data_IF_444858734722
#
_entry.id   IF_444858734722
#
_cell.length_a   1.000
_cell.length_b   1.000
_cell.length_c   1.000
_cell.angle_alpha   90.00
_cell.angle_beta   90.00
_cell.angle_gamma   90.00
#
_symmetry.space_group_name_H-M   'P 1'
#
loop_
_entity.id
_entity.type
_entity.pdbx_description
1 polymer ?
#
# COMPACT_ATOMS: atom_id res chain seq x y z
N UNK A 1 -39.88 40.32 24.05
CA UNK A 1 -40.94 40.04 22.84
C UNK A 1 -40.18 38.84 22.19
N UNK A 2 -41.10 37.80 22.22
CA UNK A 2 -40.85 36.69 21.05
C UNK A 2 -41.20 36.75 19.73
N UNK A 3 -40.30 36.28 18.77
CA UNK A 3 -40.46 36.54 17.26
C UNK A 3 -41.60 35.67 17.35
N UNK A 4 -42.80 36.51 16.27
CA UNK A 4 -43.82 35.49 15.77
C UNK A 4 -43.47 34.89 14.62
N UNK A 5 -43.66 33.65 14.27
CA UNK A 5 -43.55 32.82 12.94
C UNK A 5 -44.83 32.62 12.51
N UNK A 6 -44.91 33.01 11.25
CA UNK A 6 -46.45 32.91 10.42
C UNK A 6 -46.38 30.93 10.20
N UNK A 7 -47.74 30.98 10.83
CA UNK A 7 -47.89 29.81 10.97
C UNK A 7 -48.89 29.27 8.93
N UNK A 8 -47.87 29.17 8.39
CA UNK A 8 -48.85 29.25 6.95
C UNK A 8 -47.80 27.31 6.48
N UNK A 9 -48.44 26.73 5.88
CA UNK A 9 -48.68 25.13 5.59
C UNK A 9 -47.49 25.44 4.78
N UNK A 10 -47.32 26.75 3.79
CA UNK A 10 -46.87 26.44 2.65
C UNK A 10 -44.85 26.08 2.79
N UNK A 11 -44.70 27.56 3.98
CA UNK A 11 -43.80 27.44 4.90
C UNK A 11 -42.99 26.06 4.84
N UNK A 12 -44.13 25.70 5.85
CA UNK A 12 -43.23 24.30 6.07
C UNK A 12 -42.37 23.20 5.01
N UNK A 13 -43.80 23.43 3.83
CA UNK A 13 -43.12 22.37 2.57
C UNK A 13 -42.00 22.52 2.20
N UNK A 14 -42.10 23.72 1.91
CA UNK A 14 -41.01 24.29 1.11
C UNK A 14 -39.56 24.05 2.22
N UNK A 15 -39.59 24.28 3.53
CA UNK A 15 -38.11 23.66 3.49
C UNK A 15 -38.22 22.56 4.15
N UNK A 16 -39.18 22.24 4.13
CA UNK A 16 -39.04 20.25 3.94
C UNK A 16 -38.53 19.91 2.67
N UNK A 17 -38.59 20.32 1.48
CA UNK A 17 -37.93 20.11 0.29
C UNK A 17 -36.71 20.76 0.36
N UNK A 18 -36.18 21.37 0.64
CA UNK A 18 -35.16 22.31 0.67
C UNK A 18 -33.74 21.18 1.29
N UNK A 19 -34.37 20.80 2.55
CA UNK A 19 -33.62 19.93 3.25
C UNK A 19 -33.27 18.31 2.86
N UNK A 20 -34.67 18.07 1.83
CA UNK A 20 -34.41 16.61 1.25
C UNK A 20 -33.51 16.60 0.34
N UNK A 21 -33.66 18.02 -0.39
CA UNK A 21 -32.31 17.89 -1.37
C UNK A 21 -31.25 18.06 -1.02
N UNK A 22 -31.01 19.05 -0.18
CA UNK A 22 -28.82 18.66 0.68
C UNK A 22 -29.07 17.36 1.45
N UNK A 23 -29.28 16.80 1.57
CA UNK A 23 -29.53 15.30 2.04
C UNK A 23 -29.04 14.23 0.78
N UNK A 24 -29.92 14.54 -0.03
CA UNK A 24 -29.66 13.69 -1.07
C UNK A 24 -28.11 14.08 -1.86
N UNK A 25 -27.61 14.96 -1.47
CA UNK A 25 -25.94 15.16 -2.26
C UNK A 25 -24.86 13.62 -1.29
N UNK A 26 -25.12 13.24 -0.35
CA UNK A 26 -23.64 12.78 0.31
C UNK A 26 -23.58 11.43 -0.53
N UNK A 27 -24.50 10.78 -1.41
CA UNK A 27 -23.67 9.63 -1.87
C UNK A 27 -22.81 9.87 -2.99
N UNK A 28 -22.69 10.78 -3.84
CA UNK A 28 -21.64 10.75 -4.73
C UNK A 28 -20.20 10.98 -4.90
N UNK A 29 -19.94 11.69 -3.28
CA UNK A 29 -18.66 11.35 -2.97
C UNK A 29 -18.39 9.82 -3.02
N UNK A 30 -18.17 9.16 -3.81
CA UNK A 30 -17.40 7.81 -3.99
C UNK A 30 -16.07 8.01 -3.64
N UNK A 31 -15.14 8.09 -2.35
CA UNK A 31 -13.77 8.38 -2.49
C UNK A 31 -12.88 7.48 -3.39
N UNK A 32 -12.54 7.86 -4.28
CA UNK A 32 -11.46 7.31 -5.10
C UNK A 32 -10.33 6.94 -4.51
N UNK A 33 -10.25 5.55 -3.91
CA UNK A 33 -8.99 4.86 -3.45
C UNK A 33 -7.75 4.78 -4.07
N UNK A 34 -6.82 5.63 -4.01
CA UNK A 34 -5.17 5.12 -5.27
C UNK A 34 -4.34 4.14 -4.60
N UNK A 35 -4.21 3.41 -5.72
CA UNK A 35 -3.26 2.51 -5.93
C UNK A 35 -2.09 2.98 -4.94
N UNK A 36 -1.63 1.78 -4.01
CA UNK A 36 -0.30 1.71 -3.24
C UNK A 36 0.29 1.25 -3.69
N UNK A 37 1.75 1.71 -4.14
CA UNK A 37 2.98 0.87 -4.47
C UNK A 37 4.17 1.56 -3.29
N UNK A 38 4.17 0.42 -2.89
CA UNK A 38 5.91 0.43 -1.60
C UNK A 38 6.92 -0.30 -1.56
N UNK A 39 7.96 0.07 -1.39
CA UNK A 39 9.33 -1.09 -1.64
C UNK A 39 9.97 -1.25 -2.53
N UNK A 40 10.59 -2.38 -2.46
CA UNK A 40 11.90 -2.23 -3.61
C UNK A 40 10.93 -3.35 -4.60
N UNK A 41 10.84 -2.89 -5.77
CA UNK A 41 10.23 -3.84 -7.00
C UNK A 41 11.12 -4.88 -7.77
N UNK A 42 10.61 -5.81 -6.67
CA UNK A 42 10.76 -7.23 -7.16
C UNK A 42 10.29 -7.92 -8.50
N UNK A 43 11.15 -7.56 -9.69
CA UNK A 43 10.87 -8.64 -10.59
C UNK A 43 11.02 -9.56 -10.73
N UNK A 44 10.53 -10.69 -11.08
CA UNK A 44 10.23 -12.34 -10.76
C UNK A 44 11.56 -12.39 -11.83
N UNK A 45 11.77 -12.19 -12.84
CA UNK A 45 13.69 -12.87 -13.58
C UNK A 45 14.66 -12.20 -13.18
N UNK A 46 14.10 -11.24 -12.36
CA UNK A 46 15.74 -10.69 -11.44
C UNK A 46 16.09 -11.10 -10.16
N UNK A 47 15.10 -11.44 -9.17
CA UNK A 47 15.02 -13.16 -8.27
C UNK A 47 15.40 -13.90 -8.99
N UNK A 48 14.85 -14.76 -9.67
CA UNK A 48 15.17 -16.20 -9.98
C UNK A 48 16.97 -15.95 -10.87
N UNK A 49 17.34 -14.89 -11.83
CA UNK A 49 18.81 -14.45 -11.78
C UNK A 49 19.84 -14.56 -10.38
N UNK A 50 19.28 -14.27 -9.58
CA UNK A 50 19.65 -14.79 -7.74
C UNK A 50 20.25 -15.76 -7.70
N UNK A 51 21.87 -16.26 -7.49
CA UNK A 51 22.67 -17.09 -6.78
C UNK A 51 23.04 -17.66 -5.83
N UNK A 52 23.44 -18.55 -5.14
CA UNK A 52 24.13 -18.59 -4.46
C UNK A 52 26.01 -18.11 -4.29
N UNK A 53 26.86 -17.76 -3.89
CA UNK A 53 28.20 -17.15 -4.18
C UNK A 53 28.17 -16.03 -4.58
N UNK A 54 27.36 -15.34 -4.49
CA UNK A 54 27.19 -13.98 -5.41
C UNK A 54 27.57 -12.52 -3.88
N UNK A 55 28.18 -11.79 -5.00
CA UNK A 55 28.91 -11.12 -3.73
C UNK A 55 27.37 -9.63 -3.59
N UNK A 56 27.43 -8.74 -2.35
CA UNK A 56 26.45 -7.76 -2.45
C UNK A 56 26.66 -6.54 -2.91
N UNK A 57 27.63 -6.26 -4.17
CA UNK A 57 27.86 -5.75 -5.31
C UNK A 57 26.58 -6.03 -6.15
N UNK A 58 27.25 -7.54 -6.32
CA UNK A 58 25.93 -8.18 -7.83
C UNK A 58 24.78 -8.01 -7.34
N UNK A 59 24.27 -8.41 -5.95
CA UNK A 59 22.93 -8.44 -5.73
C UNK A 59 22.16 -7.32 -5.45
N UNK A 60 23.44 -5.96 -5.32
CA UNK A 60 22.84 -4.76 -5.63
C UNK A 60 22.80 -4.39 -7.07
N UNK A 61 23.21 -4.40 -7.65
CA UNK A 61 23.24 -4.25 -9.35
C UNK A 61 21.87 -5.21 -9.75
N UNK A 62 21.36 -6.34 -9.29
CA UNK A 62 20.32 -7.01 -9.46
C UNK A 62 19.00 -6.12 -9.19
N UNK A 63 18.88 -5.88 -7.74
CA UNK A 63 17.48 -5.53 -7.08
C UNK A 63 17.83 -4.35 -6.73
N UNK A 64 18.63 -3.08 -6.23
CA UNK A 64 19.45 -1.94 -5.80
C UNK A 64 19.57 -2.73 -4.55
N UNK A 65 19.33 -1.34 -4.06
CA UNK A 65 19.75 -0.99 -2.74
C UNK A 65 18.49 -1.54 -1.97
N UNK A 66 18.80 -2.28 -0.04
CA UNK A 66 17.41 -2.92 0.32
C UNK A 66 17.04 -1.72 0.72
N UNK A 67 15.63 -1.55 1.01
CA UNK A 67 15.04 -0.36 1.76
C UNK A 67 15.07 -0.08 3.13
N UNK A 68 15.46 -1.34 3.48
CA UNK A 68 15.68 -1.78 5.06
C UNK A 68 17.42 -2.52 5.36
N UNK A 69 18.10 -0.93 5.59
CA UNK A 69 19.39 -1.14 6.21
C UNK A 69 19.58 -1.14 8.15
N UNK A 70 19.32 -2.64 8.02
CA UNK A 70 19.32 -3.06 9.67
C UNK A 70 21.19 -2.93 10.41
N UNK A 71 21.47 -1.77 10.89
CA UNK A 71 22.93 -1.80 11.36
C UNK A 71 23.01 -2.66 12.21
N UNK A 72 22.15 -3.56 12.68
CA UNK A 72 22.90 -4.76 13.30
C UNK A 72 22.86 -6.23 12.74
N UNK A 73 22.02 -6.07 11.45
CA UNK A 73 22.19 -7.37 11.07
C UNK A 73 23.13 -7.16 9.26
N UNK A 74 23.85 -6.74 9.21
CA UNK A 74 24.40 -6.61 7.92
C UNK A 74 24.70 -7.69 7.10
N UNK A 75 24.75 -8.76 8.04
CA UNK A 75 24.58 -10.33 6.91
C UNK A 75 23.30 -10.52 6.82
N UNK A 76 22.42 -9.71 6.43
CA UNK A 76 20.97 -9.92 5.79
C UNK A 76 20.46 -9.32 5.72
N UNK A 77 19.98 -9.00 4.25
CA UNK A 77 19.10 -7.73 3.16
C UNK A 77 17.95 -8.11 3.35
N UNK A 78 16.57 -7.82 3.87
CA UNK A 78 14.95 -7.49 2.97
C UNK A 78 14.80 -7.12 2.29
N UNK A 79 14.23 -7.25 1.26
CA UNK A 79 13.18 -6.56 0.74
C UNK A 79 12.27 -6.89 0.20
N UNK A 80 11.61 -5.91 0.83
CA UNK A 80 9.75 -5.84 0.74
C UNK A 80 9.63 -5.04 -0.32
N UNK A 81 8.37 -5.92 -0.87
CA UNK A 81 6.98 -4.91 -2.31
C UNK A 81 6.17 -5.27 -1.26
N UNK A 82 5.30 -3.80 -1.63
CA UNK A 82 3.89 -3.76 -0.95
C UNK A 82 2.83 -3.16 -1.95
N UNK A 83 1.87 -4.23 -2.26
CA UNK A 83 1.27 -3.69 -3.25
C UNK A 83 -0.51 -3.77 -2.84
N UNK A 84 -0.62 -1.95 -2.42
CA UNK A 84 -2.54 -1.87 -1.94
C UNK A 84 -3.02 -1.55 -3.47
N UNK A 85 -4.00 -2.22 -4.12
CA UNK A 85 -4.79 -1.58 -5.02
C UNK A 85 -5.65 -0.79 -4.57
N UNK A 86 -6.26 0.45 -4.89
CA UNK A 86 -7.28 0.95 -4.40
C UNK A 86 -9.01 0.26 -4.29
N UNK A 87 -8.81 -0.92 -5.15
CA UNK A 87 -9.96 -2.24 -5.16
C UNK A 87 -9.33 -3.19 -5.12
N UNK A 88 -9.48 -3.97 -4.34
CA UNK A 88 -8.94 -5.45 -4.88
C UNK A 88 -8.34 -6.09 -3.36
N UNK A 89 -7.69 -6.91 -3.73
CA UNK A 89 -6.58 -7.78 -2.51
C UNK A 89 -5.21 -6.66 -2.07
N UNK A 90 -4.84 -6.70 -0.97
CA UNK A 90 -3.34 -6.19 -0.98
C UNK A 90 -2.60 -7.26 -1.16
N UNK A 91 -1.48 -7.28 -1.88
CA UNK A 91 -0.24 -8.08 -2.06
C UNK A 91 1.03 -7.78 -1.28
N UNK A 92 1.21 -8.64 -0.55
CA UNK A 92 3.17 -8.24 0.22
C UNK A 92 3.89 -9.34 -0.62
N UNK A 93 4.80 -9.11 -0.99
CA UNK A 93 5.84 -10.11 -1.62
C UNK A 93 7.51 -9.63 -0.29
N UNK A 94 7.94 -10.46 0.10
CA UNK A 94 9.08 -10.07 0.87
C UNK A 94 9.96 -11.46 0.42
N UNK A 95 11.60 -10.56 -0.16
CA UNK A 95 12.63 -11.54 -0.37
C UNK A 95 13.67 -11.43 0.65
N UNK A 96 14.60 -12.29 1.16
CA UNK A 96 15.46 -12.32 2.68
C UNK A 96 16.75 -13.08 1.85
N UNK A 97 17.82 -12.10 1.56
CA UNK A 97 19.25 -12.48 0.63
C UNK A 97 20.24 -12.77 2.64
N UNK A 98 20.92 -14.10 2.65
CA UNK A 98 21.69 -14.25 4.08
C UNK A 98 23.22 -14.22 3.22
N UNK A 99 23.67 -13.48 3.66
CA UNK A 99 25.25 -12.93 3.44
C UNK A 99 26.29 -13.38 4.46
N UNK A 100 27.33 -14.28 4.33
CA UNK A 100 28.24 -14.68 5.19
C UNK A 100 29.70 -14.87 4.50
N UNK A 101 30.87 -14.07 4.89
CA UNK A 101 31.80 -13.40 4.59
C UNK A 101 31.64 -12.63 3.17
N UNK A 102 30.85 -11.89 2.61
CA UNK A 102 30.94 -11.27 2.26
C UNK A 102 30.16 -12.18 0.97
N UNK A 103 29.30 -13.19 0.59
CA UNK A 103 28.52 -13.75 -0.33
C UNK A 103 27.77 -14.00 0.35
N UNK A 104 26.61 -14.47 -0.77
CA UNK A 104 25.26 -15.26 -0.85
C UNK A 104 25.33 -16.75 -0.52
N UNK A 105 24.78 -17.19 1.10
CA UNK A 105 25.22 -18.22 1.85
C UNK A 105 23.25 -18.82 1.15
N UNK A 106 22.09 -18.07 1.59
CA UNK A 106 20.81 -18.57 1.59
C UNK A 106 20.10 -17.35 0.67
N UNK A 107 18.75 -17.64 0.05
CA UNK A 107 18.05 -16.59 -0.60
C UNK A 107 16.36 -17.66 0.16
N UNK A 108 16.10 -16.90 0.78
CA UNK A 108 14.57 -16.96 1.25
C UNK A 108 13.70 -16.22 -0.05
N UNK A 109 13.33 -16.97 -1.11
CA UNK A 109 12.34 -16.55 -2.35
C UNK A 109 11.02 -16.08 -1.69
N UNK A 110 10.80 -15.12 -2.38
CA UNK A 110 9.35 -14.38 -2.49
C UNK A 110 8.01 -14.73 -2.38
N UNK A 111 7.33 -14.90 -1.16
CA UNK A 111 5.98 -15.65 -1.24
C UNK A 111 4.91 -14.41 -1.47
N UNK A 112 3.94 -14.73 -2.38
CA UNK A 112 2.94 -13.66 -1.99
C UNK A 112 2.33 -13.74 -0.73
N UNK A 113 2.04 -13.07 0.02
CA UNK A 113 1.34 -13.26 1.17
C UNK A 113 0.05 -12.46 0.59
N UNK A 114 -0.93 -13.76 0.65
CA UNK A 114 -2.71 -12.08 0.78
C UNK A 114 -2.71 -12.33 1.94
N UNK A 115 -3.05 -10.66 2.24
CA UNK A 115 -3.78 -11.08 3.69
C UNK A 115 -5.11 -10.69 3.17
N UNK A 116 -5.79 -11.41 3.86
CA UNK A 116 -7.04 -11.70 3.49
C UNK A 116 -7.71 -10.61 5.04
#
# INVERSE_FOLDING_TARGET
MPPQFPRNRQTCLIFFVTISLVLAGCSVFSVHRIDVRQGNALKQRDVEQLEIGMNPEQVTYLLGNPLIDDSYHTDRWDYVYYYDPGYGQTEQRRLTVFFESGQVIRIKRPQATAES
#
